data_IF_083045907644
#
_entry.id   IF_083045907644
#
_cell.length_a   1.000
_cell.length_b   1.000
_cell.length_c   1.000
_cell.angle_alpha   90.00
_cell.angle_beta   90.00
_cell.angle_gamma   90.00
#
_symmetry.space_group_name_H-M   'P 1'
#
loop_
_entity.id
_entity.type
_entity.pdbx_description
1 polymer ?
#
# COMPACT_ATOMS: atom_id res chain seq x y z
N UNK A 1 11.43 2.19 -26.84
CA UNK A 1 9.90 2.02 -26.85
C UNK A 1 8.92 1.14 -25.75
N UNK A 2 8.40 2.41 -25.74
CA UNK A 2 7.29 2.79 -24.62
C UNK A 2 5.89 1.64 -24.68
N UNK A 3 5.68 0.50 -24.04
CA UNK A 3 4.22 0.23 -24.28
C UNK A 3 3.48 0.47 -23.50
N UNK A 4 2.23 1.34 -23.77
CA UNK A 4 1.11 1.90 -23.32
C UNK A 4 -0.49 1.21 -23.20
N UNK A 5 -0.75 1.03 -21.91
CA UNK A 5 -1.83 0.25 -22.01
C UNK A 5 -2.90 1.03 -21.06
N UNK A 6 -4.18 1.33 -21.31
CA UNK A 6 -5.18 2.18 -20.81
C UNK A 6 -6.73 1.30 -20.78
N UNK A 7 -6.93 1.47 -19.52
CA UNK A 7 -8.84 0.39 -19.10
C UNK A 7 -9.84 1.20 -19.65
N UNK A 8 -9.31 2.49 -19.63
CA UNK A 8 -10.33 3.48 -19.85
C UNK A 8 -11.11 3.23 -21.57
N UNK A 9 -9.88 2.61 -22.50
CA UNK A 9 -10.34 2.49 -23.90
C UNK A 9 -10.76 1.16 -24.02
N UNK A 10 -10.84 0.31 -23.18
CA UNK A 10 -11.25 -1.16 -23.36
C UNK A 10 -13.27 -1.06 -23.35
N UNK A 11 -13.76 -0.02 -22.99
CA UNK A 11 -15.36 0.35 -23.24
C UNK A 11 -16.08 -0.48 -22.51
N UNK A 12 -15.06 -1.62 -21.18
CA UNK A 12 -15.81 -2.28 -20.36
C UNK A 12 -16.23 -1.43 -18.62
N UNK A 13 -16.77 -1.33 -17.95
CA UNK A 13 -17.20 -1.08 -16.63
C UNK A 13 -16.49 -1.87 -16.07
N UNK A 14 -15.09 -1.13 -15.24
CA UNK A 14 -14.16 -1.59 -14.14
C UNK A 14 -15.42 -1.81 -13.05
N UNK A 15 -15.59 -3.22 -12.31
CA UNK A 15 -16.43 -3.44 -11.03
C UNK A 15 -15.50 -2.97 -10.33
N UNK A 16 -16.39 -2.71 -9.10
CA UNK A 16 -16.39 -1.58 -7.99
C UNK A 16 -15.38 -3.19 -6.98
N UNK A 17 -14.21 -2.45 -6.02
CA UNK A 17 -13.65 -3.83 -4.93
C UNK A 17 -14.99 -4.39 -4.64
N UNK A 18 -15.59 -3.78 -3.46
CA UNK A 18 -17.03 -4.58 -3.16
C UNK A 18 -17.72 -5.20 -4.04
N UNK A 19 -18.32 -4.95 -5.03
CA UNK A 19 -18.96 -5.74 -6.08
C UNK A 19 -18.40 -7.12 -6.46
N UNK A 20 -16.84 -7.28 -6.85
CA UNK A 20 -15.88 -8.27 -7.00
C UNK A 20 -16.33 -9.13 -5.90
N UNK A 21 -15.73 -8.64 -4.60
CA UNK A 21 -15.41 -9.16 -3.64
C UNK A 21 -16.54 -10.07 -3.12
N UNK A 22 -17.99 -9.10 -2.93
CA UNK A 22 -19.31 -9.85 -2.94
C UNK A 22 -19.80 -10.71 -3.55
N UNK A 23 -20.22 -10.90 -5.17
CA UNK A 23 -19.34 -11.34 -6.07
C UNK A 23 -18.90 -12.97 -5.83
N UNK A 24 -17.88 -12.73 -5.06
CA UNK A 24 -16.69 -14.11 -4.99
C UNK A 24 -17.25 -14.89 -3.62
N UNK A 25 -17.92 -14.01 -2.63
CA UNK A 25 -18.20 -14.89 -1.36
C UNK A 25 -19.71 -15.75 -2.49
N UNK A 26 -20.66 -15.16 -3.21
CA UNK A 26 -21.57 -16.45 -3.74
C UNK A 26 -21.27 -17.32 -4.47
N UNK A 27 -19.91 -17.69 -4.93
CA UNK A 27 -18.98 -18.57 -5.49
C UNK A 27 -18.54 -19.21 -4.84
N UNK A 28 -18.42 -18.75 -3.43
CA UNK A 28 -17.12 -19.04 -2.21
C UNK A 28 -15.68 -19.26 -2.86
N UNK A 29 -15.76 -18.62 -3.53
CA UNK A 29 -13.71 -17.94 -3.98
C UNK A 29 -13.52 -17.25 -3.48
N UNK A 30 -12.26 -18.33 -2.82
CA UNK A 30 -11.65 -17.28 -1.35
C UNK A 30 -10.08 -16.85 -1.29
N UNK A 31 -9.98 -16.44 -3.43
CA UNK A 31 -8.46 -16.10 -3.67
C UNK A 31 -8.26 -14.58 -3.33
N UNK A 32 -9.60 -13.69 -3.32
CA UNK A 32 -9.22 -11.99 -2.70
C UNK A 32 -9.15 -12.11 -1.15
N UNK A 33 -9.51 -13.34 -0.59
CA UNK A 33 -9.43 -13.03 0.93
C UNK A 33 -8.57 -13.42 1.34
N UNK A 34 -7.83 -12.38 2.94
CA UNK A 34 -6.44 -12.64 3.55
C UNK A 34 -6.95 -13.61 4.30
N UNK A 35 -6.16 -14.94 4.27
CA UNK A 35 -5.72 -15.82 5.43
C UNK A 35 -5.61 -15.49 6.61
N UNK A 36 -6.37 -16.71 7.50
CA UNK A 36 -6.05 -16.06 9.12
C UNK A 36 -4.38 -16.25 9.37
N UNK A 37 -3.13 -17.30 8.96
CA UNK A 37 -2.25 -17.15 8.74
C UNK A 37 -1.52 -16.19 8.24
N UNK A 38 -1.96 -15.45 7.50
CA UNK A 38 -1.19 -13.85 6.96
C UNK A 38 -1.54 -12.88 7.36
N UNK A 39 -2.57 -12.94 8.14
CA UNK A 39 -3.13 -11.64 8.96
C UNK A 39 -2.08 -12.19 10.38
N UNK A 40 -1.79 -12.93 11.00
CA UNK A 40 -0.72 -13.36 12.18
C UNK A 40 0.17 -13.17 11.88
N UNK A 41 0.79 -13.04 10.14
CA UNK A 41 2.03 -13.35 10.21
C UNK A 41 2.14 -11.15 9.77
N UNK A 42 1.39 -11.03 9.17
CA UNK A 42 1.63 -9.70 8.50
C UNK A 42 1.07 -8.39 10.43
N UNK A 43 0.77 -9.20 11.16
CA UNK A 43 0.56 -8.53 12.17
C UNK A 43 1.88 -8.95 13.41
N UNK A 44 2.72 -10.20 13.54
CA UNK A 44 3.89 -10.02 13.47
C UNK A 44 4.80 -9.27 13.02
N UNK A 45 4.64 -8.84 11.68
CA UNK A 45 5.93 -8.25 11.12
C UNK A 45 5.74 -6.28 11.79
N UNK A 46 4.30 -6.08 11.97
CA UNK A 46 3.93 -4.42 12.19
C UNK A 46 4.05 -4.24 13.42
N UNK A 47 3.57 -5.24 14.50
CA UNK A 47 3.12 -5.19 15.61
C UNK A 47 4.23 -4.79 16.89
N UNK A 48 5.83 -5.18 16.81
CA UNK A 48 6.73 -4.25 17.09
C UNK A 48 7.35 -2.97 16.89
N UNK A 49 7.11 -2.80 15.56
CA UNK A 49 7.21 -1.08 14.94
C UNK A 49 5.96 -0.33 16.20
N UNK A 50 4.62 -0.67 15.84
CA UNK A 50 3.70 0.37 16.93
C UNK A 50 3.75 0.22 18.65
N UNK A 51 4.75 -1.22 19.24
CA UNK A 51 5.31 -1.14 20.40
C UNK A 51 5.84 -0.35 21.03
N UNK A 52 6.90 0.27 19.73
CA UNK A 52 8.18 0.51 19.89
C UNK A 52 7.77 2.44 20.08
N UNK A 53 6.74 2.20 19.05
CA UNK A 53 6.14 4.24 18.50
C UNK A 53 5.72 4.01 20.17
N UNK A 54 4.56 3.42 20.31
CA UNK A 54 4.17 3.53 21.72
C UNK A 54 4.99 4.13 22.97
N UNK A 55 5.81 3.64 23.11
CA UNK A 55 7.17 3.00 24.15
C UNK A 55 7.76 4.44 23.80
N UNK A 56 8.30 5.22 22.81
CA UNK A 56 9.25 5.57 22.76
C UNK A 56 9.06 7.12 22.60
N UNK A 57 9.89 8.03 23.11
CA UNK A 57 9.11 9.79 22.74
C UNK A 57 9.05 9.74 21.12
N UNK A 58 8.15 10.63 20.87
CA UNK A 58 7.92 10.60 19.63
C UNK A 58 8.70 11.40 18.84
N UNK A 59 9.68 10.79 17.95
CA UNK A 59 10.99 11.28 17.07
C UNK A 59 10.04 12.75 16.22
N UNK A 60 11.53 13.63 16.50
CA UNK A 60 11.26 14.92 14.93
C UNK A 60 10.18 14.02 14.20
N UNK A 61 9.57 14.55 14.01
CA UNK A 61 8.15 13.91 12.87
C UNK A 61 8.23 15.08 11.51
N UNK A 62 8.76 14.22 10.44
CA UNK A 62 9.75 14.85 9.00
C UNK A 62 8.22 15.71 8.65
N UNK A 63 7.30 16.62 8.72
CA UNK A 63 6.35 17.20 8.39
C UNK A 63 6.17 17.80 6.86
N UNK A 64 5.47 17.92 6.21
CA UNK A 64 5.23 18.27 4.54
C UNK A 64 4.18 18.63 4.18
N UNK A 65 4.42 19.73 3.05
CA UNK A 65 3.16 20.26 2.64
C UNK A 65 2.25 19.40 2.02
N UNK A 66 0.39 19.84 2.13
CA UNK A 66 -0.67 18.99 1.53
C UNK A 66 -0.38 18.95 -0.03
N UNK A 67 -0.49 17.64 -0.54
CA UNK A 67 -0.74 17.45 -2.23
C UNK A 67 1.11 17.18 -2.87
N UNK A 68 2.44 17.46 -1.77
CA UNK A 68 3.43 16.73 -2.01
C UNK A 68 3.25 15.43 -1.67
N UNK A 69 4.35 14.69 -2.46
CA UNK A 69 4.89 13.32 -2.14
C UNK A 69 4.89 12.88 -1.27
N UNK A 70 5.61 13.66 -0.15
CA UNK A 70 5.68 13.42 1.27
C UNK A 70 7.06 14.40 2.23
N UNK A 71 7.49 14.00 2.75
CA UNK A 71 9.03 14.40 3.69
C UNK A 71 10.12 14.38 2.92
N UNK A 72 11.01 15.18 2.81
CA UNK A 72 12.28 14.74 1.48
C UNK A 72 13.13 13.77 2.40
N UNK A 73 13.33 13.54 4.04
CA UNK A 73 13.59 12.49 4.15
C UNK A 73 13.31 10.81 3.76
N UNK A 74 11.79 11.07 3.08
CA UNK A 74 11.63 9.74 2.69
C UNK A 74 12.08 9.50 1.38
N UNK A 75 12.90 10.48 1.25
CA UNK A 75 14.05 10.46 -0.47
C UNK A 75 15.18 10.12 -0.35
N UNK A 76 15.65 10.72 0.74
CA UNK A 76 16.84 10.54 1.04
C UNK A 76 16.96 8.85 1.87
N UNK A 77 15.87 8.28 2.36
CA UNK A 77 16.05 7.30 2.97
C UNK A 77 16.33 6.07 1.70
N UNK A 78 15.79 6.20 0.84
CA UNK A 78 15.41 5.46 -0.64
C UNK A 78 16.94 5.38 -1.18
N UNK A 79 17.52 7.04 -1.20
CA UNK A 79 18.60 7.13 -2.16
C UNK A 79 19.85 6.50 -1.24
N UNK A 80 19.77 6.21 -0.09
CA UNK A 80 21.11 6.12 0.86
C UNK A 80 21.51 4.35 0.29
N UNK A 81 20.49 3.60 -0.55
CA UNK A 81 20.10 2.16 -1.14
C UNK A 81 20.56 2.72 -2.65
N UNK A 82 20.92 3.47 -3.04
CA UNK A 82 20.67 3.74 -4.55
C UNK A 82 19.44 3.91 -5.60
N UNK A 83 18.16 4.00 -4.44
CA UNK A 83 16.83 3.68 -5.09
C UNK A 83 16.34 5.22 -5.00
N UNK A 84 15.22 4.87 -5.84
CA UNK A 84 14.35 6.32 -5.87
C UNK A 84 13.07 6.06 -6.18
N UNK A 85 12.29 6.97 -5.65
CA UNK A 85 10.82 7.03 -5.81
C UNK A 85 10.23 7.12 -7.80
N UNK A 86 9.75 6.37 -8.29
CA UNK A 86 9.02 6.32 -9.94
C UNK A 86 7.43 6.96 -9.22
N UNK A 87 7.87 8.38 -10.24
CA UNK A 87 6.61 9.35 -10.67
C UNK A 87 5.96 8.72 -11.28
N UNK A 88 4.85 8.53 -10.89
CA UNK A 88 3.80 7.84 -11.54
C UNK A 88 2.83 9.43 -12.89
#
# INVERSE_FOLDING_TARGET
VYMDFQYSKLGAAIQGGYERLLLDVTHGDQTLFIRGDEVESSWRVVTPLLDAWDNRPAPEFPNYAAGTLGPEAADLFLQKEGRRWRTL
#
